data_IF_385590826939
#
_entry.id   IF_385590826939
#
_cell.length_a   1.000
_cell.length_b   1.000
_cell.length_c   1.000
_cell.angle_alpha   90.00
_cell.angle_beta   90.00
_cell.angle_gamma   90.00
#
_symmetry.space_group_name_H-M   'P 1'
#
loop_
_entity.id
_entity.type
_entity.pdbx_description
1 polymer ?
#
# COMPACT_ATOMS: atom_id res chain seq x y z
N UNK A 1 -33.12 16.03 -38.99
CA UNK A 1 -32.38 16.63 -37.76
C UNK A 1 -32.97 15.82 -36.22
N UNK A 2 -33.37 14.47 -36.94
CA UNK A 2 -34.07 13.62 -35.87
C UNK A 2 -32.74 12.65 -35.54
N UNK A 3 -31.96 12.28 -36.15
CA UNK A 3 -31.26 10.82 -36.47
C UNK A 3 -29.67 11.40 -35.64
N UNK A 4 -29.46 12.19 -34.98
CA UNK A 4 -28.20 12.31 -34.28
C UNK A 4 -28.25 12.36 -32.78
N UNK A 5 -29.00 12.55 -32.65
CA UNK A 5 -29.37 12.27 -31.00
C UNK A 5 -29.58 11.25 -31.03
N UNK A 6 -30.10 10.00 -31.49
CA UNK A 6 -30.03 8.46 -30.79
C UNK A 6 -29.32 7.88 -31.03
N UNK A 7 -28.45 8.14 -31.93
CA UNK A 7 -26.85 7.60 -31.89
C UNK A 7 -25.58 8.05 -30.47
N UNK A 8 -25.94 9.40 -30.65
CA UNK A 8 -24.87 10.11 -29.34
C UNK A 8 -25.28 9.03 -27.91
N UNK A 9 -26.98 9.06 -28.23
CA UNK A 9 -27.18 8.78 -26.28
C UNK A 9 -26.92 7.09 -26.85
N UNK A 10 -27.52 6.25 -27.33
CA UNK A 10 -26.82 4.84 -27.68
C UNK A 10 -25.50 4.43 -27.57
N UNK A 11 -24.69 5.65 -28.21
CA UNK A 11 -23.31 5.20 -28.15
C UNK A 11 -23.00 5.39 -26.36
N UNK A 12 -23.22 6.47 -26.28
CA UNK A 12 -22.89 6.77 -24.45
C UNK A 12 -23.13 5.83 -23.23
N UNK A 13 -24.86 4.79 -23.57
CA UNK A 13 -25.06 3.95 -23.32
C UNK A 13 -24.26 2.27 -23.34
N UNK A 14 -23.24 2.55 -24.78
CA UNK A 14 -22.65 1.41 -24.82
C UNK A 14 -20.87 1.63 -23.92
N UNK A 15 -20.43 2.40 -23.95
CA UNK A 15 -19.39 3.26 -23.14
C UNK A 15 -19.38 2.91 -21.54
N UNK A 16 -20.56 3.54 -20.87
CA UNK A 16 -21.39 3.51 -20.01
C UNK A 16 -21.63 1.46 -19.59
N UNK A 17 -21.57 0.93 -20.13
CA UNK A 17 -21.84 -0.51 -19.67
C UNK A 17 -20.44 -1.31 -19.82
N UNK A 18 -19.72 -0.59 -20.71
CA UNK A 18 -18.19 -1.48 -20.91
C UNK A 18 -17.47 -0.93 -19.62
N UNK A 19 -17.69 0.13 -19.56
CA UNK A 19 -16.94 0.63 -18.30
C UNK A 19 -17.76 0.05 -16.75
N UNK A 20 -18.74 -0.21 -16.83
CA UNK A 20 -19.31 -1.01 -15.54
C UNK A 20 -19.29 -2.49 -15.93
N UNK A 21 -18.55 -3.21 -16.98
CA UNK A 21 -18.04 -4.66 -16.97
C UNK A 21 -16.18 -4.50 -15.91
N UNK A 22 -15.88 -3.43 -16.73
CA UNK A 22 -14.29 -2.82 -16.35
C UNK A 22 -14.48 -3.24 -14.97
N UNK A 23 -15.39 -1.62 -14.45
CA UNK A 23 -15.19 -1.91 -12.63
C UNK A 23 -15.47 -3.33 -12.03
N UNK A 24 -16.25 -3.79 -12.53
CA UNK A 24 -16.86 -5.20 -12.06
C UNK A 24 -15.71 -6.24 -12.09
N UNK A 25 -15.00 -6.37 -13.46
CA UNK A 25 -13.50 -7.38 -13.04
C UNK A 25 -12.76 -6.79 -11.84
N UNK A 26 -12.82 -5.63 -11.62
CA UNK A 26 -11.73 -5.46 -10.35
C UNK A 26 -12.34 -5.75 -8.94
N UNK A 27 -13.64 -6.05 -8.75
CA UNK A 27 -14.63 -6.68 -8.02
C UNK A 27 -14.23 -7.92 -6.93
N UNK A 28 -12.99 -7.68 -6.40
CA UNK A 28 -13.00 -8.29 -4.92
C UNK A 28 -12.34 -9.88 -5.40
N UNK A 29 -11.07 -10.24 -4.97
CA UNK A 29 -10.65 -10.97 -3.58
C UNK A 29 -10.25 -10.25 -2.24
N UNK A 30 -11.03 -11.02 -1.47
CA UNK A 30 -11.06 -10.55 0.29
C UNK A 30 -9.12 -9.59 0.30
N UNK A 31 -9.07 -8.89 0.97
CA UNK A 31 -7.86 -8.17 1.06
C UNK A 31 -6.98 -9.03 1.93
N UNK A 32 -6.66 -10.50 1.78
CA UNK A 32 -6.21 -11.28 2.75
C UNK A 32 -6.48 -12.50 2.34
N UNK A 33 -5.56 -13.76 2.43
CA UNK A 33 -5.63 -15.00 2.12
C UNK A 33 -5.71 -15.64 3.40
N UNK A 34 -5.99 -16.83 3.83
CA UNK A 34 -6.39 -17.67 4.74
C UNK A 34 -6.56 -19.01 4.82
N UNK A 35 -6.07 -20.04 5.52
CA UNK A 35 -6.01 -21.29 5.44
C UNK A 35 -4.95 -22.73 6.55
N UNK A 36 -5.08 -23.38 6.18
CA UNK A 36 -4.41 -24.82 7.18
C UNK A 36 -3.42 -24.58 6.36
N UNK A 37 -1.89 -24.56 7.04
CA UNK A 37 -0.56 -25.15 6.92
C UNK A 37 0.04 -26.30 7.37
N UNK A 38 0.57 -27.12 6.92
CA UNK A 38 0.44 -28.64 7.38
C UNK A 38 2.44 -28.82 8.22
N UNK A 39 2.65 -28.84 9.00
CA UNK A 39 3.70 -28.82 9.51
C UNK A 39 4.08 -29.82 10.45
N UNK A 40 5.35 -30.21 10.79
CA UNK A 40 6.13 -31.65 11.63
C UNK A 40 5.75 -30.86 13.01
N UNK A 41 5.64 -31.74 13.72
CA UNK A 41 5.49 -31.59 15.40
C UNK A 41 6.76 -31.02 15.88
N UNK A 42 7.52 -31.30 15.57
CA UNK A 42 8.52 -29.95 16.32
C UNK A 42 8.84 -28.77 15.67
N UNK A 43 8.13 -28.60 15.22
CA UNK A 43 7.94 -27.04 14.83
C UNK A 43 6.91 -26.20 15.25
N UNK A 44 6.44 -26.98 16.31
CA UNK A 44 5.31 -26.27 17.06
C UNK A 44 5.90 -26.27 18.63
N UNK A 45 7.28 -26.24 18.92
CA UNK A 45 7.50 -26.43 19.91
C UNK A 45 8.27 -25.02 20.33
N UNK A 46 8.25 -24.34 21.14
CA UNK A 46 8.58 -23.25 21.64
C UNK A 46 9.75 -23.25 22.36
N UNK A 47 10.70 -22.61 22.14
CA UNK A 47 11.81 -21.87 23.67
C UNK A 47 11.52 -20.99 24.08
N UNK A 48 11.40 -19.85 25.68
CA UNK A 48 10.92 -18.81 25.61
C UNK A 48 11.56 -19.09 27.17
N UNK A 49 12.13 -17.79 27.15
CA UNK A 49 12.77 -17.23 28.70
C UNK A 49 12.09 -16.66 30.04
N UNK A 50 11.77 -16.66 31.12
CA UNK A 50 10.87 -16.17 32.23
C UNK A 50 12.20 -15.17 32.27
N UNK A 51 11.53 -14.15 32.63
CA UNK A 51 12.03 -13.52 33.75
C UNK A 51 12.78 -13.54 35.06
N UNK A 52 13.78 -13.65 35.02
CA UNK A 52 14.14 -13.64 36.45
C UNK A 52 14.45 -15.13 36.88
N UNK A 53 14.21 -16.46 35.35
CA UNK A 53 14.59 -17.53 35.38
C UNK A 53 15.97 -18.03 34.87
N UNK A 54 17.01 -18.87 35.00
CA UNK A 54 18.06 -18.70 34.16
C UNK A 54 18.35 -20.04 33.59
N UNK A 55 17.39 -20.66 33.18
CA UNK A 55 16.85 -21.86 32.00
C UNK A 55 15.92 -21.29 31.13
N UNK A 56 16.23 -21.57 29.82
CA UNK A 56 14.79 -22.02 29.22
C UNK A 56 14.00 -22.78 29.33
N UNK A 57 12.80 -22.24 29.08
CA UNK A 57 11.58 -23.23 28.76
C UNK A 57 11.13 -23.92 27.51
N UNK A 58 10.08 -24.74 27.78
CA UNK A 58 9.96 -25.58 26.49
C UNK A 58 8.02 -26.10 26.57
N UNK A 59 7.68 -25.69 25.67
CA UNK A 59 5.81 -26.01 25.64
C UNK A 59 6.00 -26.68 24.08
N UNK A 60 5.10 -27.17 23.93
CA UNK A 60 5.06 -28.36 22.63
C UNK A 60 3.36 -28.00 22.64
N UNK A 61 2.84 -26.69 21.30
CA UNK A 61 1.78 -25.64 21.38
C UNK A 61 1.16 -26.88 20.47
N UNK A 62 1.05 -28.31 20.06
CA UNK A 62 0.27 -29.36 19.80
C UNK A 62 -0.40 -29.89 20.93
N UNK A 63 0.62 -30.24 22.08
CA UNK A 63 -0.23 -30.74 22.96
C UNK A 63 0.01 -30.23 24.38
N UNK A 64 0.04 -29.13 24.29
CA UNK A 64 0.00 -28.08 25.39
C UNK A 64 -1.16 -28.23 26.38
N UNK A 65 -0.58 -28.49 27.91
CA UNK A 65 -1.36 -28.68 29.10
C UNK A 65 -1.98 -26.60 29.13
N UNK A 66 -2.94 -26.51 29.73
CA UNK A 66 -4.01 -25.46 30.44
C UNK A 66 -2.65 -25.40 31.18
N UNK A 67 -1.68 -25.57 32.27
CA UNK A 67 -0.71 -25.29 33.33
C UNK A 67 0.39 -24.55 32.37
N UNK A 68 1.04 -25.21 31.55
CA UNK A 68 1.95 -25.02 30.45
C UNK A 68 1.76 -23.54 29.94
N UNK A 69 0.46 -23.24 29.30
CA UNK A 69 -0.40 -22.36 28.50
C UNK A 69 -0.35 -20.79 29.56
N UNK A 70 -0.78 -21.40 30.69
CA UNK A 70 -0.32 -20.50 32.32
C UNK A 70 0.92 -19.72 32.36
N UNK A 71 1.82 -21.28 32.37
CA UNK A 71 2.92 -20.75 32.92
C UNK A 71 3.19 -19.56 31.39
N UNK A 72 3.15 -19.97 30.50
CA UNK A 72 3.64 -18.99 28.93
C UNK A 72 2.93 -17.80 29.28
N UNK A 73 2.21 -17.55 29.74
CA UNK A 73 1.10 -16.22 29.68
C UNK A 73 1.89 -15.68 30.92
N UNK A 74 2.28 -16.18 31.75
CA UNK A 74 2.57 -15.32 33.36
C UNK A 74 4.20 -15.28 32.33
N UNK A 75 4.70 -15.86 31.60
CA UNK A 75 6.58 -14.97 30.93
C UNK A 75 6.23 -14.09 30.05
N UNK A 76 5.08 -13.45 29.36
CA UNK A 76 4.33 -12.67 28.63
C UNK A 76 4.56 -11.18 29.33
N UNK A 77 5.02 -10.23 28.47
CA UNK A 77 4.56 -8.82 29.19
C UNK A 77 3.05 -8.49 28.61
N UNK A 78 2.31 -7.54 29.50
CA UNK A 78 1.13 -7.16 29.13
C UNK A 78 1.14 -6.36 27.68
N UNK A 79 0.73 -6.74 27.35
CA UNK A 79 0.84 -6.26 25.23
C UNK A 79 -0.30 -4.94 25.27
N UNK A 80 0.53 -3.53 24.59
CA UNK A 80 0.58 -1.91 24.47
C UNK A 80 -0.04 -2.10 23.21
N UNK A 81 -0.82 -0.40 22.82
CA UNK A 81 -0.91 -0.45 20.96
C UNK A 81 -0.65 1.16 21.28
N UNK A 82 -0.29 0.81 19.67
CA UNK A 82 -0.21 2.25 19.02
C UNK A 82 -1.33 3.24 19.08
N UNK A 83 -0.48 4.36 20.08
CA UNK A 83 -1.09 5.93 19.99
C UNK A 83 -0.70 7.00 19.20
N UNK A 84 -0.48 7.66 18.14
CA UNK A 84 0.48 8.92 17.77
C UNK A 84 1.56 8.48 17.52
N UNK A 85 2.46 7.34 17.45
CA UNK A 85 3.67 6.85 17.41
C UNK A 85 3.85 6.42 19.10
N UNK A 86 3.30 6.12 20.03
CA UNK A 86 3.49 6.10 21.05
C UNK A 86 2.99 4.46 21.56
N UNK A 87 3.49 3.76 22.61
CA UNK A 87 2.70 2.47 23.03
C UNK A 87 2.03 3.21 24.20
N UNK A 88 1.12 2.93 24.19
CA UNK A 88 -0.54 2.84 25.48
C UNK A 88 -0.72 1.82 25.71
N UNK A 89 -0.78 1.34 26.85
CA UNK A 89 -0.82 0.22 27.90
C UNK A 89 -2.70 0.49 28.62
N UNK A 90 -3.58 -0.15 27.97
CA UNK A 90 -5.52 -0.49 28.17
C UNK A 90 -6.08 -1.29 28.42
N UNK A 91 -6.31 -2.53 29.02
CA UNK A 91 -6.99 -3.49 29.16
C UNK A 91 -8.18 -3.56 28.96
N UNK A 92 -9.13 -1.93 28.74
CA UNK A 92 -10.04 -1.74 28.44
C UNK A 92 -10.30 -1.87 26.68
N UNK A 93 -8.91 -1.28 26.27
CA UNK A 93 -9.04 -1.99 24.59
C UNK A 93 -8.39 -2.86 23.98
N UNK A 94 -7.40 -3.27 24.80
CA UNK A 94 -6.17 -4.46 24.82
C UNK A 94 -6.24 -5.48 25.62
N UNK A 95 -6.51 -6.75 25.98
CA UNK A 95 -6.48 -7.58 26.81
C UNK A 95 -5.52 -8.89 26.26
N UNK A 96 -4.09 -8.97 26.45
CA UNK A 96 -3.28 -9.69 25.87
C UNK A 96 -2.03 -10.01 26.46
N UNK A 97 -1.47 -11.11 26.39
CA UNK A 97 -0.09 -11.64 26.76
C UNK A 97 0.64 -11.39 25.25
N UNK A 98 1.98 -10.06 25.78
CA UNK A 98 2.91 -10.02 24.47
C UNK A 98 4.59 -10.86 24.91
N UNK A 99 4.72 -11.72 23.57
CA UNK A 99 6.65 -11.86 24.08
C UNK A 99 7.03 -11.53 22.83
N UNK A 100 8.22 -10.44 23.31
CA UNK A 100 9.27 -10.32 22.04
C UNK A 100 9.84 -10.81 21.50
N UNK A 101 10.56 -10.99 20.41
CA UNK A 101 11.23 -11.72 19.49
C UNK A 101 12.75 -12.29 19.97
N UNK A 102 12.85 -11.75 20.99
CA UNK A 102 14.46 -11.80 22.05
C UNK A 102 14.63 -12.81 22.90
N UNK A 103 12.60 -13.16 23.14
CA UNK A 103 12.22 -13.90 24.60
C UNK A 103 11.93 -15.65 24.25
N UNK A 104 11.74 -15.45 22.95
CA UNK A 104 11.03 -16.99 22.14
C UNK A 104 12.32 -17.10 21.19
N UNK A 105 11.95 -18.55 20.81
CA UNK A 105 12.30 -19.38 19.26
C UNK A 105 11.45 -20.70 19.10
N UNK A 106 11.28 -20.95 17.82
CA UNK A 106 10.91 -21.85 17.52
C UNK A 106 11.30 -22.30 16.16
N UNK A 107 11.11 -23.72 15.98
CA UNK A 107 11.83 -24.27 14.44
C UNK A 107 11.09 -24.05 13.45
N UNK A 108 9.47 -23.72 13.48
CA UNK A 108 8.99 -23.57 12.39
C UNK A 108 9.28 -22.23 11.20
N UNK A 109 9.39 -22.62 10.30
CA UNK A 109 9.92 -21.91 9.05
C UNK A 109 9.02 -21.62 8.15
N UNK A 110 8.73 -20.29 8.20
CA UNK A 110 7.88 -19.26 7.72
C UNK A 110 8.17 -19.42 6.00
N UNK A 111 9.13 -20.13 5.75
CA UNK A 111 9.41 -19.79 3.78
C UNK A 111 8.27 -20.80 3.24
N UNK A 112 7.69 -22.20 3.86
CA UNK A 112 6.86 -23.12 3.08
C UNK A 112 5.75 -21.82 3.00
N UNK A 113 5.21 -21.50 4.16
CA UNK A 113 3.99 -20.67 4.36
C UNK A 113 3.90 -19.51 3.47
N UNK A 114 5.02 -18.92 3.23
CA UNK A 114 5.37 -17.77 2.60
C UNK A 114 5.23 -17.95 0.76
N UNK A 115 5.65 -19.34 0.60
CA UNK A 115 5.43 -19.38 -0.99
C UNK A 115 3.48 -19.79 -1.08
N UNK A 116 2.85 -20.28 -0.56
CA UNK A 116 1.35 -20.78 -0.29
C UNK A 116 0.82 -19.14 -0.44
N UNK A 117 1.40 -17.73 0.28
CA UNK A 117 0.79 -16.86 0.53
C UNK A 117 0.97 -15.84 -0.28
N UNK A 118 2.40 -16.07 -1.38
CA UNK A 118 3.09 -14.94 -1.76
C UNK A 118 2.16 -14.51 -3.53
N UNK A 119 1.35 -15.64 -4.13
CA UNK A 119 0.49 -15.54 -5.46
C UNK A 119 -0.54 -14.71 -4.80
N UNK A 120 -0.97 -14.79 -3.89
CA UNK A 120 -2.39 -14.18 -3.38
C UNK A 120 -2.11 -12.23 -3.08
N UNK A 121 -1.00 -12.33 -1.91
CA UNK A 121 -0.31 -11.06 -1.54
C UNK A 121 -0.27 -10.19 -2.28
N UNK A 122 0.79 -10.53 -3.42
CA UNK A 122 1.62 -10.04 -4.70
C UNK A 122 0.47 -9.66 -6.01
N UNK A 123 -0.70 -10.42 -5.75
CA UNK A 123 -1.75 -10.02 -6.76
C UNK A 123 -1.46 -8.54 -7.74
N UNK A 124 -1.46 -9.05 -9.05
CA UNK A 124 -1.62 -7.79 -10.03
C UNK A 124 0.42 -7.40 -10.63
N UNK A 125 1.07 -8.42 -10.26
CA UNK A 125 2.59 -7.97 -10.32
C UNK A 125 3.23 -9.09 -11.32
N UNK A 126 4.19 -8.68 -12.05
CA UNK A 126 4.46 -9.11 -12.99
C UNK A 126 5.11 -10.86 -12.73
N UNK A 127 5.62 -11.29 -13.52
CA UNK A 127 6.59 -12.36 -13.08
C UNK A 127 7.66 -12.17 -13.62
N UNK A 128 8.15 -11.28 -14.33
CA UNK A 128 9.89 -10.64 -14.50
C UNK A 128 9.87 -9.50 -13.23
N UNK A 129 9.10 -9.55 -12.56
CA UNK A 129 9.04 -8.83 -11.20
C UNK A 129 10.10 -9.21 -10.62
N UNK A 130 10.61 -8.29 -9.83
CA UNK A 130 12.42 -9.15 -9.00
C UNK A 130 11.50 -8.78 -7.76
N UNK A 131 10.39 -8.55 -7.66
CA UNK A 131 9.78 -8.36 -6.00
C UNK A 131 9.49 -9.16 -5.53
N UNK A 132 9.51 -9.66 -4.38
CA UNK A 132 9.32 -11.03 -3.21
C UNK A 132 8.83 -10.50 -1.75
N UNK A 133 8.08 -11.26 -1.26
CA UNK A 133 7.74 -10.96 -0.02
C UNK A 133 9.32 -11.71 1.02
N UNK A 134 9.45 -10.49 1.97
CA UNK A 134 10.16 -11.08 3.17
C UNK A 134 9.07 -10.97 4.40
N UNK A 135 9.19 -12.19 4.87
CA UNK A 135 8.51 -12.62 6.23
C UNK A 135 9.38 -11.83 7.41
N UNK A 136 9.65 -10.86 8.55
CA UNK A 136 9.62 -10.89 9.62
C UNK A 136 8.97 -11.46 10.81
N UNK A 137 10.12 -11.99 11.93
CA UNK A 137 9.18 -12.13 12.83
C UNK A 137 8.99 -11.04 13.51
N UNK A 138 7.74 -11.18 14.39
CA UNK A 138 7.00 -10.09 15.48
C UNK A 138 7.33 -10.14 16.72
N UNK A 139 6.17 -11.05 17.06
CA UNK A 139 5.82 -10.86 17.81
C UNK A 139 5.09 -12.11 18.06
N UNK A 140 4.90 -13.03 19.88
CA UNK A 140 3.68 -14.38 20.34
C UNK A 140 2.98 -13.50 20.46
N UNK A 141 1.93 -13.57 20.77
CA UNK A 141 0.45 -13.24 21.65
C UNK A 141 0.08 -14.32 22.47
N UNK A 142 -0.29 -14.16 23.50
CA UNK A 142 -1.40 -15.05 23.94
C UNK A 142 -2.47 -14.41 24.75
N UNK A 143 -3.82 -14.95 24.48
CA UNK A 143 -5.17 -14.79 24.51
C UNK A 143 -6.00 -15.76 26.06
N UNK A 144 -5.75 -15.63 27.17
CA UNK A 144 -6.57 -16.50 27.91
C UNK A 144 -7.63 -16.04 28.06
N UNK A 145 -8.49 -16.35 28.96
CA UNK A 145 -10.16 -16.27 28.78
C UNK A 145 -10.10 -14.95 29.32
N UNK A 146 -11.51 -14.18 28.76
CA UNK A 146 -11.58 -12.64 28.60
C UNK A 146 -10.64 -11.71 28.12
N UNK A 147 -9.72 -12.54 27.24
CA UNK A 147 -8.47 -11.64 26.61
C UNK A 147 -8.95 -11.40 25.11
N UNK A 148 -9.09 -10.11 24.39
CA UNK A 148 -9.50 -9.14 23.41
C UNK A 148 -8.80 -8.08 22.61
N UNK A 149 -9.01 -8.16 21.52
CA UNK A 149 -8.10 -6.50 21.24
C UNK A 149 -9.18 -5.97 20.15
N UNK A 150 -9.53 -4.70 20.78
CA UNK A 150 -10.48 -3.69 19.85
C UNK A 150 -10.28 -3.91 18.33
N UNK A 151 -10.90 -3.11 17.41
CA UNK A 151 -10.87 -3.07 15.91
C UNK A 151 -9.81 -1.53 15.97
N UNK A 152 -8.25 -1.89 14.96
CA UNK A 152 -7.01 -1.40 15.08
C UNK A 152 -6.79 -1.68 13.62
N UNK A 153 -5.87 -1.35 12.93
CA UNK A 153 -4.77 -1.14 11.70
C UNK A 153 -3.65 -1.09 12.62
N UNK A 154 -3.00 -1.87 11.34
CA UNK A 154 -0.89 -1.91 12.22
C UNK A 154 -0.50 -0.65 12.08
N UNK A 155 0.22 -0.44 12.80
CA UNK A 155 0.98 0.54 12.47
C UNK A 155 2.26 0.33 11.32
N UNK A 156 2.37 1.19 10.23
CA UNK A 156 3.56 0.48 9.21
C UNK A 156 5.05 0.88 10.14
N UNK A 157 5.42 -0.02 9.95
CA UNK A 157 6.98 -0.27 10.62
C UNK A 157 8.19 0.44 9.21
N UNK A 158 7.99 0.08 8.44
CA UNK A 158 8.58 1.03 7.48
C UNK A 158 7.76 0.90 5.98
N UNK A 159 8.19 1.70 5.16
CA UNK A 159 7.28 1.78 4.11
C UNK A 159 6.94 1.09 3.34
N UNK A 160 7.91 -0.09 3.06
CA UNK A 160 7.64 -1.37 2.19
C UNK A 160 6.96 -2.51 3.19
N UNK A 161 6.65 -2.27 4.10
CA UNK A 161 5.53 -3.19 4.82
C UNK A 161 4.46 -3.17 4.60
N UNK A 162 3.54 -4.21 3.28
CA UNK A 162 2.55 -4.10 2.47
C UNK A 162 1.33 -4.89 3.34
N UNK A 163 1.81 -5.45 4.04
CA UNK A 163 0.86 -6.95 4.92
C UNK A 163 1.05 -7.52 5.75
N UNK A 164 0.59 -7.96 6.70
CA UNK A 164 0.58 -8.59 8.30
C UNK A 164 0.23 -10.17 7.91
N UNK A 165 0.98 -11.20 8.56
CA UNK A 165 0.84 -12.31 8.25
C UNK A 165 0.57 -13.10 10.02
N UNK A 166 -0.78 -13.42 10.53
CA UNK A 166 -0.87 -14.26 11.85
C UNK A 166 -1.03 -15.82 11.40
N UNK A 167 -0.17 -16.42 12.25
CA UNK A 167 0.06 -17.98 12.31
C UNK A 167 -0.87 -17.64 13.55
N UNK A 168 -1.44 -19.25 13.80
CA UNK A 168 -2.56 -19.15 15.46
C UNK A 168 -2.22 -20.91 15.25
N UNK A 169 -1.32 -21.48 16.58
CA UNK A 169 -0.74 -22.65 16.84
C UNK A 169 -2.35 -23.36 17.22
N UNK A 170 -2.29 -24.83 17.04
CA UNK A 170 -3.57 -25.30 17.51
C UNK A 170 -3.32 -25.97 19.27
N UNK A 171 -3.51 -24.59 20.22
CA UNK A 171 -3.97 -24.49 21.11
C UNK A 171 -5.73 -24.57 21.52
N UNK A 172 -6.11 -25.33 22.46
CA UNK A 172 -7.67 -25.77 22.44
C UNK A 172 -8.15 -24.15 23.29
N UNK A 173 -8.90 -23.42 22.12
CA UNK A 173 -9.94 -22.50 22.46
C UNK A 173 -11.59 -22.41 21.86
N UNK A 174 -12.20 -21.79 22.45
CA UNK A 174 -13.36 -21.18 22.32
C UNK A 174 -13.45 -19.25 22.47
N UNK A 175 -14.05 -18.52 20.94
CA UNK A 175 -13.93 -17.29 20.82
C UNK A 175 -12.60 -17.15 20.26
N UNK A 176 -12.30 -15.89 20.50
CA UNK A 176 -10.64 -15.62 19.71
C UNK A 176 -10.86 -15.02 18.16
N UNK A 177 -11.75 -15.22 17.82
CA UNK A 177 -11.72 -15.07 16.10
C UNK A 177 -11.00 -14.01 15.59
N UNK A 178 -10.90 -13.82 14.61
CA UNK A 178 -10.52 -12.23 13.89
C UNK A 178 -11.17 -11.77 13.18
N UNK A 179 -11.76 -10.42 13.48
CA UNK A 179 -12.76 -10.10 12.32
C UNK A 179 -11.72 -9.18 11.32
N UNK A 180 -11.83 -9.25 10.59
CA UNK A 180 -11.57 -8.24 9.24
C UNK A 180 -12.17 -7.41 8.69
N UNK A 181 -11.90 -6.29 8.41
CA UNK A 181 -12.86 -4.97 7.88
C UNK A 181 -12.26 -4.34 6.67
N UNK A 182 -12.46 -4.05 5.69
CA UNK A 182 -12.17 -3.68 4.49
C UNK A 182 -13.03 -2.90 3.27
N UNK A 183 -12.79 -1.87 3.13
CA UNK A 183 -13.89 -1.33 2.16
C UNK A 183 -15.02 -1.51 2.33
N UNK A 184 -15.45 -1.51 3.83
CA UNK A 184 -17.20 -1.95 4.09
C UNK A 184 -17.50 -3.25 4.38
N UNK A 185 -16.74 -4.26 3.80
CA UNK A 185 -16.79 -5.13 3.97
C UNK A 185 -15.85 -6.15 5.36
N UNK A 186 -16.90 -7.21 5.84
CA UNK A 186 -17.03 -7.97 6.99
C UNK A 186 -16.19 -9.54 6.92
N UNK A 187 -14.98 -10.19 7.76
CA UNK A 187 -14.81 -11.64 7.50
C UNK A 187 -14.28 -11.75 9.00
N UNK A 188 -15.03 -13.03 9.20
CA UNK A 188 -14.35 -13.63 10.53
C UNK A 188 -13.45 -14.91 10.07
N UNK A 189 -12.48 -14.69 10.63
CA UNK A 189 -11.51 -16.12 10.51
C UNK A 189 -11.66 -16.56 12.21
N UNK A 190 -11.98 -18.00 12.26
CA UNK A 190 -12.25 -18.67 12.94
C UNK A 190 -11.32 -20.04 12.84
N UNK A 191 -9.99 -19.75 13.29
CA UNK A 191 -8.94 -20.43 13.33
C UNK A 191 -9.26 -21.64 14.49
N UNK A 192 -9.91 -21.56 15.54
CA UNK A 192 -10.15 -22.36 16.16
C UNK A 192 -11.15 -24.07 15.82
N UNK A 193 -12.28 -23.45 15.26
CA UNK A 193 -12.94 -24.26 13.60
C UNK A 193 -12.16 -25.11 13.06
N UNK A 194 -11.39 -24.43 12.43
CA UNK A 194 -10.59 -24.59 11.18
C UNK A 194 -9.34 -25.68 11.85
N UNK A 195 -9.00 -25.21 13.26
CA UNK A 195 -7.91 -26.43 13.62
C UNK A 195 -8.61 -27.47 14.35
N UNK A 196 -9.76 -27.57 14.38
CA UNK A 196 -11.07 -28.97 15.00
C UNK A 196 -11.08 -29.71 13.88
N UNK A 197 -11.10 -29.07 12.82
CA UNK A 197 -11.46 -29.96 11.49
C UNK A 197 -10.31 -30.33 10.71
N UNK A 198 -9.24 -29.89 10.97
CA UNK A 198 -7.70 -30.05 10.25
C UNK A 198 -7.58 -31.88 10.84
N UNK A 199 -6.92 -32.46 9.08
CA UNK A 199 -6.44 -33.79 8.81
C UNK A 199 -5.44 -34.02 10.26
N UNK A 200 -5.41 -35.38 10.46
CA UNK A 200 -4.39 -36.07 11.63
C UNK A 200 -2.95 -35.54 11.70
N UNK A 201 -2.74 -34.71 10.67
CA UNK A 201 -1.45 -34.09 11.05
C UNK A 201 -1.48 -32.87 11.28
N UNK A 202 0.01 -32.34 11.93
CA UNK A 202 0.16 -31.27 12.90
C UNK A 202 -0.14 -30.15 11.64
N UNK A 203 -1.38 -29.22 12.40
CA UNK A 203 -1.22 -27.79 11.46
C UNK A 203 -1.47 -26.30 11.89
N UNK A 204 -0.67 -25.22 11.51
CA UNK A 204 -1.59 -24.32 11.79
C UNK A 204 -2.36 -23.61 11.01
N UNK A 205 -3.80 -22.92 11.44
CA UNK A 205 -4.36 -22.01 10.74
C UNK A 205 -3.51 -20.98 11.02
N UNK A 206 -3.66 -20.09 9.44
CA UNK A 206 -2.92 -18.51 9.02
C UNK A 206 -4.01 -18.00 8.55
N UNK A 207 -3.68 -16.87 8.36
CA UNK A 207 -4.17 -15.39 7.85
C UNK A 207 -3.27 -14.74 7.76
N UNK A 208 -2.97 -14.00 6.41
CA UNK A 208 -2.15 -12.70 5.63
C UNK A 208 -3.52 -11.47 5.04
N UNK A 209 -3.20 -10.42 5.83
CA UNK A 209 -4.05 -9.58 5.34
C UNK A 209 -2.61 -8.01 4.83
N UNK A 210 -3.73 -7.36 4.31
CA UNK A 210 -2.96 -6.08 3.96
C UNK A 210 -2.51 -5.01 4.84
N UNK A 211 -1.61 -4.07 5.14
CA UNK A 211 -1.51 -3.65 6.20
C UNK A 211 -2.98 -2.07 6.58
N UNK A 212 -3.38 -2.28 5.52
CA UNK A 212 -4.64 -1.16 5.88
C UNK A 212 -5.78 -2.21 5.98
N UNK A 213 -6.05 -3.59 6.55
CA UNK A 213 -6.93 -4.06 6.93
C UNK A 213 -7.27 -3.77 8.11
N UNK A 214 -8.21 -3.60 8.55
CA UNK A 214 -8.89 -3.30 10.03
C UNK A 214 -8.75 -4.37 10.54
N UNK A 215 -9.25 -4.76 11.72
CA UNK A 215 -8.77 -6.21 12.31
C UNK A 215 -8.84 -5.78 13.86
N UNK A 216 -9.39 -6.69 14.54
CA UNK A 216 -9.92 -7.10 15.97
C UNK A 216 -9.99 -8.58 16.18
N UNK A 217 -9.38 -8.87 17.44
CA UNK A 217 -9.50 -10.58 18.34
C UNK A 217 -10.80 -10.35 19.29
N UNK A 218 -12.29 -11.07 18.96
CA UNK A 218 -12.98 -11.25 20.04
C UNK A 218 -12.91 -12.00 20.90
N UNK A 219 -13.52 -11.79 21.93
CA UNK A 219 -13.06 -12.34 23.45
C UNK A 219 -13.08 -14.13 23.44
N UNK A 220 -12.06 -14.02 23.97
CA UNK A 220 -11.72 -15.62 24.09
C UNK A 220 -12.74 -15.99 25.42
N UNK A 221 -13.27 -17.10 25.02
CA UNK A 221 -14.34 -17.26 26.23
C UNK A 221 -13.96 -18.36 27.13
N UNK A 222 -13.25 -19.63 26.71
CA UNK A 222 -12.35 -20.54 27.25
C UNK A 222 -11.02 -21.30 26.50
N UNK A 223 -9.98 -21.58 27.09
CA UNK A 223 -9.00 -22.44 26.37
C UNK A 223 -7.60 -21.16 26.19
N UNK A 224 -7.11 -21.16 25.39
CA UNK A 224 -5.73 -20.32 25.50
C UNK A 224 -5.79 -19.87 23.78
N UNK A 225 -5.81 -19.35 23.05
CA UNK A 225 -5.15 -18.49 21.96
C UNK A 225 -3.72 -18.27 21.57
N UNK A 226 -2.90 -18.82 21.10
CA UNK A 226 -1.64 -18.49 21.14
C UNK A 226 -1.44 -18.58 19.24
N UNK A 227 -0.65 -17.36 19.44
CA UNK A 227 -0.10 -16.62 17.86
C UNK A 227 1.13 -15.95 17.70
N UNK A 228 1.74 -16.03 16.49
CA UNK A 228 2.84 -15.60 15.77
C UNK A 228 2.63 -14.64 14.89
N UNK A 229 3.11 -13.79 15.26
CA UNK A 229 2.95 -11.98 14.08
C UNK A 229 4.09 -11.86 13.41
N UNK A 230 3.76 -12.38 12.12
CA UNK A 230 4.99 -11.37 11.16
C UNK A 230 4.59 -10.54 10.32
N UNK A 231 5.41 -9.26 10.37
CA UNK A 231 5.21 -8.28 9.10
C UNK A 231 6.14 -9.10 7.93
N UNK A 232 5.16 -8.56 6.58
CA UNK A 232 5.61 -8.97 5.46
C UNK A 232 5.62 -7.27 4.70
N UNK A 233 7.36 -7.98 4.15
CA UNK A 233 7.87 -6.50 3.53
C UNK A 233 7.54 -6.92 1.80
N UNK A 234 7.41 -6.01 1.15
CA UNK A 234 7.84 -6.25 -0.21
C UNK A 234 9.71 -5.48 -0.50
N UNK A 235 10.34 -6.39 -1.09
CA UNK A 235 11.52 -6.60 -1.58
C UNK A 235 11.94 -6.98 -3.02
N UNK A 236 12.86 -6.26 -3.53
CA UNK A 236 13.39 -6.09 -4.82
C UNK A 236 14.62 -7.08 -5.07
N UNK A 237 14.61 -8.81 -5.75
CA UNK A 237 15.40 -9.00 -5.58
C UNK A 237 16.87 -8.30 -6.54
N UNK A 238 18.10 -8.30 -5.98
CA UNK A 238 19.13 -7.81 -6.78
C UNK A 238 19.06 -8.95 -7.64
N UNK A 239 18.91 -8.32 -9.31
CA UNK A 239 18.86 -9.24 -10.47
C UNK A 239 20.49 -10.49 -10.39
N UNK A 240 20.20 -11.47 -10.06
CA UNK A 240 20.92 -12.76 -9.98
C UNK A 240 20.43 -13.97 -11.54
N UNK A 241 21.41 -14.01 -12.43
CA UNK A 241 21.19 -14.31 -13.57
C UNK A 241 20.55 -15.87 -13.40
N UNK A 242 20.31 -16.47 -12.39
CA UNK A 242 19.90 -17.11 -11.88
C UNK A 242 18.38 -17.80 -11.52
N UNK A 243 17.50 -16.95 -12.50
CA UNK A 243 15.95 -17.11 -12.18
C UNK A 243 15.56 -18.50 -13.47
N UNK A 244 15.01 -19.00 -12.10
CA UNK A 244 14.26 -19.90 -12.00
C UNK A 244 12.77 -19.72 -12.83
N UNK A 245 12.59 -19.65 -14.10
CA UNK A 245 11.66 -18.68 -14.91
C UNK A 245 10.25 -19.45 -14.66
N UNK A 246 9.94 -19.31 -13.39
CA UNK A 246 8.71 -19.73 -12.39
C UNK A 246 7.55 -19.44 -13.25
N UNK A 247 6.86 -19.70 -14.00
CA UNK A 247 5.71 -18.94 -14.67
C UNK A 247 4.59 -18.81 -14.05
N UNK A 248 4.66 -17.74 -13.58
CA UNK A 248 3.47 -17.15 -12.73
C UNK A 248 1.99 -17.34 -13.50
N UNK A 249 0.58 -17.79 -13.01
CA UNK A 249 -0.33 -18.42 -13.27
C UNK A 249 -0.98 -16.99 -12.94
N UNK A 250 -1.35 -16.09 -14.21
CA UNK A 250 -2.34 -15.08 -14.17
C UNK A 250 -3.73 -15.72 -13.56
N UNK A 251 -4.24 -14.91 -12.56
CA UNK A 251 -5.30 -15.18 -11.79
C UNK A 251 -6.43 -14.56 -12.70
N UNK A 252 -7.65 -15.19 -12.38
CA UNK A 252 -8.98 -15.73 -13.49
C UNK A 252 -9.38 -13.75 -13.31
N UNK A 253 -9.23 -13.17 -12.37
CA UNK A 253 -9.66 -11.60 -12.44
C UNK A 253 -8.68 -10.76 -12.94
N UNK A 254 -7.22 -10.69 -12.65
CA UNK A 254 -6.95 -10.65 -14.09
C UNK A 254 -6.95 -10.44 -14.81
N UNK A 255 -7.03 -11.58 -15.78
CA UNK A 255 -7.63 -11.77 -17.25
C UNK A 255 -8.71 -11.53 -17.85
N UNK A 256 -9.49 -11.14 -16.40
CA UNK A 256 -10.84 -10.80 -16.71
C UNK A 256 -10.81 -9.25 -16.53
N UNK A 257 -10.27 -8.13 -16.10
CA UNK A 257 -9.55 -7.31 -16.09
C UNK A 257 -9.27 -6.99 -17.72
N UNK A 258 -8.05 -7.67 -17.71
CA UNK A 258 -6.99 -7.50 -19.62
C UNK A 258 -8.37 -7.40 -20.47
N UNK A 259 -9.11 -8.18 -20.78
CA UNK A 259 -10.34 -8.60 -21.48
C UNK A 259 -11.00 -7.15 -21.40
N UNK A 260 -11.54 -7.10 -20.43
CA UNK A 260 -12.70 -5.79 -20.53
C UNK A 260 -11.56 -4.39 -20.97
N UNK A 261 -10.54 -3.89 -20.66
CA UNK A 261 -9.89 -3.56 -20.56
C UNK A 261 -9.70 -2.71 -22.41
N UNK A 262 -9.32 -4.19 -23.05
CA UNK A 262 -8.85 -4.07 -24.34
C UNK A 262 -10.15 -3.82 -25.19
N UNK A 263 -10.94 -4.72 -24.73
CA UNK A 263 -12.65 -4.56 -25.51
C UNK A 263 -12.90 -2.69 -25.28
N UNK A 264 -13.00 -2.31 -24.61
CA UNK A 264 -13.27 -1.07 -24.08
C UNK A 264 -12.27 0.13 -25.07
N UNK A 265 -10.73 -0.56 -25.05
CA UNK A 265 -10.16 0.47 -26.06
C UNK A 265 -10.14 0.61 -27.82
N UNK A 266 -10.97 -0.90 -27.70
CA UNK A 266 -11.44 -1.55 -29.12
C UNK A 266 -12.97 -0.62 -29.46
N UNK A 267 -13.27 0.32 -28.68
CA UNK A 267 -14.46 1.05 -29.36
C UNK A 267 -14.33 2.27 -29.69
N UNK A 268 -14.65 2.69 -31.10
CA UNK A 268 -13.90 3.60 -31.69
C UNK A 268 -14.54 5.31 -30.98
N UNK A 269 -15.31 4.85 -30.20
CA UNK A 269 -16.41 5.98 -29.55
C UNK A 269 -15.88 6.49 -28.10
N UNK A 270 -14.71 5.35 -27.79
CA UNK A 270 -14.02 5.24 -26.12
C UNK A 270 -13.02 6.88 -26.47
N UNK A 271 -12.81 8.03 -25.74
CA UNK A 271 -12.12 8.49 -26.13
C UNK A 271 -11.37 9.18 -27.29
N UNK A 272 -11.97 9.08 -28.32
CA UNK A 272 -11.70 9.52 -29.54
C UNK A 272 -10.14 10.20 -29.64
N UNK A 273 -10.32 11.39 -29.09
CA UNK A 273 -9.26 12.01 -29.11
C UNK A 273 -8.40 12.19 -27.78
N UNK A 274 -8.32 10.76 -26.92
CA UNK A 274 -7.13 10.75 -26.18
C UNK A 274 -8.07 11.68 -24.92
N UNK A 275 -7.37 10.64 -23.43
CA UNK A 275 -8.20 10.82 -22.21
C UNK A 275 -7.35 10.49 -21.20
N UNK A 276 -8.25 10.12 -19.82
CA UNK A 276 -7.76 9.71 -19.18
C UNK A 276 -8.97 8.42 -18.38
N UNK A 277 -8.72 7.54 -17.93
CA UNK A 277 -9.17 6.24 -17.42
C UNK A 277 -8.58 6.83 -15.44
N UNK A 278 -9.94 6.88 -15.05
CA UNK A 278 -9.43 6.95 -13.51
C UNK A 278 -10.23 6.60 -12.50
N UNK A 279 -9.06 5.60 -11.62
CA UNK A 279 -9.80 5.23 -10.66
C UNK A 279 -9.27 5.49 -9.03
N UNK A 280 -10.04 5.44 -8.04
CA UNK A 280 -9.64 5.42 -6.93
C UNK A 280 -9.31 4.25 -6.45
N UNK A 281 -8.50 4.90 -5.48
CA UNK A 281 -7.55 3.79 -4.61
C UNK A 281 -8.45 2.48 -3.84
N UNK A 282 -8.34 1.32 -3.96
CA UNK A 282 -8.80 0.34 -3.10
C UNK A 282 -7.68 0.29 -2.19
N UNK A 283 -6.91 0.41 -1.83
CA UNK A 283 -5.72 0.18 -0.30
C UNK A 283 -5.38 1.55 -0.19
N UNK A 284 -5.37 1.39 1.62
CA UNK A 284 -4.23 2.78 2.01
C UNK A 284 -2.89 2.68 1.58
N UNK A 285 -2.08 3.54 1.29
CA UNK A 285 -0.85 3.86 0.90
C UNK A 285 -0.36 4.74 1.93
N UNK A 286 0.87 4.95 2.37
CA UNK A 286 1.98 5.93 3.20
C UNK A 286 2.26 6.86 2.22
N UNK A 287 0.97 8.06 1.53
CA UNK A 287 1.53 8.82 1.05
C UNK A 287 2.33 9.64 1.45
N UNK A 288 3.24 10.26 1.07
CA UNK A 288 4.45 11.07 2.00
C UNK A 288 3.96 12.47 2.17
N UNK A 289 4.39 13.39 3.09
CA UNK A 289 4.28 14.88 3.01
C UNK A 289 4.95 15.11 2.03
N UNK A 290 4.52 16.33 1.10
CA UNK A 290 4.74 17.26 0.32
C UNK A 290 6.66 17.65 1.08
N UNK A 291 7.84 17.52 0.09
CA UNK A 291 7.37 17.10 -1.88
C UNK A 291 8.46 16.03 -1.73
N UNK A 292 7.49 15.03 -1.67
CA UNK A 292 8.04 13.61 -1.60
C UNK A 292 6.94 13.01 -2.70
N UNK A 293 7.88 12.34 -3.86
CA UNK A 293 7.07 12.09 -5.27
C UNK A 293 6.21 10.71 -5.33
N UNK A 294 5.06 10.86 -6.10
CA UNK A 294 3.70 10.31 -6.06
C UNK A 294 4.28 9.16 -7.00
N UNK A 295 5.22 9.17 -8.26
CA UNK A 295 5.39 8.07 -9.00
C UNK A 295 6.15 7.45 -8.48
N UNK A 296 7.09 7.67 -7.54
CA UNK A 296 7.60 6.07 -6.84
C UNK A 296 7.11 5.72 -5.82
N UNK A 297 5.88 5.85 -5.34
CA UNK A 297 4.75 4.30 -4.86
C UNK A 297 4.21 3.58 -5.97
N UNK A 298 4.16 3.87 -7.11
CA UNK A 298 3.97 2.64 -8.41
C UNK A 298 4.12 1.62 -7.53
N UNK A 299 5.46 1.38 -6.72
CA UNK A 299 5.57 0.05 -6.92
C UNK A 299 4.81 -0.45 -5.31
N UNK A 300 4.03 -0.07 -4.72
CA UNK A 300 3.76 -0.05 -3.57
C UNK A 300 2.24 -0.67 -3.76
N UNK A 301 1.87 -0.24 -5.04
CA UNK A 301 0.26 -0.91 -5.48
C UNK A 301 0.12 -2.49 -4.87
N UNK A 302 -1.34 -2.52 -4.33
CA UNK A 302 -1.55 -3.82 -4.00
C UNK A 302 -2.88 -4.19 -4.26
N UNK A 303 -3.52 -5.20 -4.39
CA UNK A 303 -4.59 -6.00 -5.22
C UNK A 303 -4.58 -5.70 -6.57
N UNK A 304 -6.06 -5.17 -6.32
CA UNK A 304 -6.86 -4.67 -7.69
C UNK A 304 -6.16 -3.49 -8.03
N UNK A 305 -5.11 -2.36 -7.63
CA UNK A 305 -4.99 -1.10 -7.69
C UNK A 305 -3.62 -1.55 -8.17
N UNK A 306 -2.60 -2.47 -8.15
CA UNK A 306 -1.72 -3.26 -8.82
C UNK A 306 -1.90 -3.91 -10.12
N UNK A 307 -2.82 -4.29 -10.21
CA UNK A 307 -3.71 -4.94 -11.53
C UNK A 307 -4.14 -4.35 -12.47
N UNK A 308 -4.59 -3.01 -12.12
CA UNK A 308 -4.62 -1.46 -12.83
C UNK A 308 -3.31 -1.21 -13.56
N UNK A 309 -2.46 -0.98 -12.77
CA UNK A 309 -1.21 -0.61 -12.88
C UNK A 309 -0.27 -1.58 -13.97
N UNK A 310 0.12 -2.75 -13.74
CA UNK A 310 0.50 -3.86 -14.70
C UNK A 310 -0.26 -3.84 -15.96
N UNK A 311 -1.28 -4.43 -15.76
CA UNK A 311 -1.98 -4.51 -17.11
C UNK A 311 -2.43 -3.61 -18.12
N UNK A 312 -2.29 -2.40 -17.25
CA UNK A 312 -2.09 -0.91 -18.53
C UNK A 312 -0.87 -0.89 -19.08
N UNK A 313 0.43 -1.31 -18.11
CA UNK A 313 1.70 -1.19 -18.86
C UNK A 313 1.78 -2.38 -19.52
N UNK A 314 1.04 -3.40 -19.54
CA UNK A 314 1.10 -5.09 -20.07
C UNK A 314 1.06 -4.70 -21.48
N UNK A 315 0.05 -4.04 -21.77
CA UNK A 315 -0.47 -2.97 -22.89
C UNK A 315 -0.37 -1.68 -23.76
N UNK A 316 0.85 -1.48 -23.11
CA UNK A 316 1.73 -0.25 -23.36
C UNK A 316 0.94 1.15 -22.79
N UNK A 317 -0.18 1.14 -22.36
CA UNK A 317 -0.59 2.43 -21.38
C UNK A 317 0.18 2.90 -20.67
N UNK A 318 0.27 4.35 -20.06
CA UNK A 318 1.06 4.83 -18.92
C UNK A 318 0.14 5.26 -17.90
N UNK A 319 0.48 4.54 -16.40
CA UNK A 319 -0.52 4.80 -15.32
C UNK A 319 0.44 5.85 -14.57
N UNK A 320 0.02 6.75 -14.03
CA UNK A 320 0.50 8.00 -12.65
C UNK A 320 -0.76 7.65 -11.49
N UNK A 321 0.27 8.40 -10.57
CA UNK A 321 -0.46 8.51 -9.07
C UNK A 321 -0.82 9.97 -9.14
N UNK A 322 -2.12 10.44 -9.25
CA UNK A 322 -2.51 11.98 -9.13
C UNK A 322 -3.35 11.91 -8.18
N UNK A 323 -2.90 13.32 -7.57
CA UNK A 323 -3.84 13.63 -6.25
C UNK A 323 -5.25 14.78 -7.06
N UNK A 324 -6.43 14.27 -6.79
CA UNK A 324 -7.42 14.99 -6.80
C UNK A 324 -7.86 16.01 -6.28
N UNK A 325 -7.91 17.70 -6.76
CA UNK A 325 -8.14 18.82 -5.99
C UNK A 325 -9.50 19.00 -6.13
N UNK A 326 -10.85 19.47 -5.14
CA UNK A 326 -11.87 19.94 -5.74
C UNK A 326 -11.87 21.32 -5.03
N UNK A 327 -12.09 22.12 -6.45
CA UNK A 327 -11.76 23.86 -6.16
C UNK A 327 -13.16 24.47 -6.64
N UNK A 328 -13.83 24.92 -5.44
CA UNK A 328 -15.14 25.46 -5.43
C UNK A 328 -14.40 27.20 -5.37
N UNK A 329 -15.05 28.14 -6.45
CA UNK A 329 -15.16 29.41 -5.92
C UNK A 329 -16.40 29.80 -5.66
N UNK A 330 -16.84 30.40 -4.80
CA UNK A 330 -18.24 30.82 -4.37
C UNK A 330 -18.04 32.24 -5.06
N UNK A 331 -18.61 32.50 -6.21
CA UNK A 331 -18.80 33.58 -6.87
C UNK A 331 -20.24 34.40 -6.20
N UNK A 332 -19.91 35.40 -5.31
CA UNK A 332 -21.28 36.47 -5.13
C UNK A 332 -21.44 37.26 -6.49
N UNK A 333 -21.49 36.48 -7.85
CA UNK A 333 -22.11 37.57 -8.70
C UNK A 333 -23.59 37.14 -8.76
N UNK A 334 -24.28 37.86 -9.59
CA UNK A 334 -25.21 37.94 -9.60
C UNK A 334 -25.77 37.61 -10.65
N UNK A 335 -25.40 36.45 -11.94
CA UNK A 335 -25.71 35.66 -12.15
C UNK A 335 -25.28 34.20 -12.13
N UNK A 336 -26.53 32.91 -11.98
CA UNK A 336 -26.17 31.72 -11.73
C UNK A 336 -24.96 31.02 -12.15
N UNK A 337 -24.27 30.48 -12.08
CA UNK A 337 -23.35 28.93 -12.13
C UNK A 337 -22.36 28.82 -11.27
N UNK A 338 -22.40 28.24 -10.17
CA UNK A 338 -20.96 27.22 -9.85
C UNK A 338 -20.33 26.71 -10.78
N UNK A 339 -19.02 27.63 -10.92
CA UNK A 339 -17.89 26.09 -12.00
C UNK A 339 -17.49 25.80 -11.08
N UNK A 340 -17.39 24.42 -10.94
CA UNK A 340 -16.77 23.47 -9.83
C UNK A 340 -15.16 23.34 -10.42
N UNK A 341 -14.38 23.38 -10.58
CA UNK A 341 -13.03 23.01 -11.12
C UNK A 341 -12.76 22.11 -10.31
N UNK A 342 -11.71 21.31 -11.38
CA UNK A 342 -11.49 19.78 -10.38
C UNK A 342 -9.71 19.60 -11.14
N UNK A 343 -8.77 19.47 -10.60
CA UNK A 343 -7.44 18.89 -10.97
C UNK A 343 -6.88 17.90 -10.63
N UNK A 344 -6.56 17.38 -11.24
CA UNK A 344 -5.57 16.16 -11.28
C UNK A 344 -4.22 16.59 -11.33
N UNK A 345 -3.69 17.04 -9.74
CA UNK A 345 -2.19 16.96 -9.40
C UNK A 345 -0.97 15.81 -9.97
N UNK A 346 0.03 16.08 -10.26
CA UNK A 346 1.16 15.31 -10.55
C UNK A 346 1.99 14.93 -9.57
N UNK A 347 1.49 15.91 -8.20
CA UNK A 347 2.27 16.08 -6.85
C UNK A 347 1.46 16.28 -6.36
N UNK A 348 1.56 16.31 -4.67
CA UNK A 348 0.81 16.59 -3.50
C UNK A 348 1.54 18.43 -3.29
N UNK A 349 0.44 18.86 -3.38
CA UNK A 349 0.35 20.40 -3.51
C UNK A 349 1.10 20.96 -2.42
N UNK A 350 2.34 21.68 -2.65
CA UNK A 350 3.25 22.79 -1.39
C UNK A 350 2.76 24.07 -1.74
N UNK A 351 2.08 23.99 -0.61
CA UNK A 351 1.66 25.54 -0.32
C UNK A 351 2.73 26.31 0.87
N UNK A 352 3.61 26.37 1.05
CA UNK A 352 4.58 27.05 1.80
C UNK A 352 5.00 28.29 1.33
N UNK A 353 4.66 28.26 0.31
CA UNK A 353 5.19 29.83 -0.34
C UNK A 353 3.84 30.28 -0.78
N UNK A 354 2.39 30.39 -0.67
CA UNK A 354 1.27 30.83 -0.58
C UNK A 354 1.41 32.09 0.42
N UNK A 355 1.66 33.37 -0.21
CA UNK A 355 1.67 34.61 0.47
C UNK A 355 0.09 34.90 -0.10
N UNK A 356 -0.70 35.63 1.11
CA UNK A 356 -2.08 35.74 0.67
C UNK A 356 -2.70 36.71 -0.55
N UNK A 357 -3.76 36.19 -1.12
CA UNK A 357 -4.71 37.36 -1.35
C UNK A 357 -5.68 36.24 -2.21
N UNK A 358 -7.01 35.69 -0.90
CA UNK A 358 -8.16 34.89 -1.55
C UNK A 358 -7.88 33.93 -2.53
N UNK A 359 -8.87 32.96 -2.14
CA UNK A 359 -9.10 31.47 -3.06
C UNK A 359 -8.36 31.63 -4.35
N UNK A 360 -8.35 32.76 -5.28
CA UNK A 360 -7.49 32.99 -6.53
C UNK A 360 -6.06 32.48 -6.53
N UNK A 361 -5.35 33.19 -5.50
CA UNK A 361 -3.97 32.55 -5.69
C UNK A 361 -3.70 30.70 -5.15
N UNK A 362 -4.65 29.95 -4.61
CA UNK A 362 -4.31 28.56 -4.44
C UNK A 362 -4.70 28.07 -5.90
N UNK A 363 -5.64 28.28 -6.44
CA UNK A 363 -6.21 27.61 -7.83
C UNK A 363 -5.20 27.83 -8.83
N UNK A 364 -4.48 29.63 -8.40
CA UNK A 364 -3.48 29.63 -9.84
C UNK A 364 -2.01 28.68 -9.91
N UNK A 365 -1.78 28.11 -8.31
CA UNK A 365 -0.91 27.27 -7.89
C UNK A 365 -1.23 25.83 -7.80
N UNK A 366 -2.65 25.55 -7.85
CA UNK A 366 -3.41 24.17 -8.60
C UNK A 366 -3.04 24.03 -10.23
N UNK A 367 -3.36 24.84 -10.89
CA UNK A 367 -3.15 25.29 -12.38
C UNK A 367 -1.97 24.69 -12.79
N UNK A 368 -0.84 25.24 -12.09
CA UNK A 368 0.25 25.08 -12.10
C UNK A 368 1.00 23.44 -12.05
N UNK A 369 0.15 23.10 -11.08
CA UNK A 369 0.69 21.11 -10.29
C UNK A 369 -0.01 20.47 -11.35
N UNK A 370 -1.29 20.17 -12.28
CA UNK A 370 -1.99 19.44 -12.97
C UNK A 370 -2.42 19.51 -13.79
N UNK A 371 -3.31 19.39 -14.47
CA UNK A 371 -4.12 18.89 -15.68
C UNK A 371 -5.44 19.20 -15.00
N UNK A 372 -5.86 20.35 -15.93
CA UNK A 372 -7.70 20.48 -15.43
C UNK A 372 -8.53 19.59 -16.85
N UNK A 373 -9.44 19.52 -15.78
CA UNK A 373 -10.61 17.63 -15.66
C UNK A 373 -11.71 17.91 -16.28
N UNK A 374 -12.08 17.97 -17.66
CA UNK A 374 -13.58 17.99 -18.22
C UNK A 374 -14.19 16.94 -17.75
N UNK A 375 -15.38 17.10 -16.87
CA UNK A 375 -16.47 15.81 -16.79
C UNK A 375 -17.50 15.95 -17.72
N UNK A 376 -18.10 17.30 -18.72
CA UNK A 376 -18.63 16.96 -20.41
C UNK A 376 -18.38 18.00 -20.97
N UNK A 377 -18.55 17.60 -22.30
CA UNK A 377 -18.26 18.39 -23.69
C UNK A 377 -18.08 19.86 -23.64
N UNK A 378 -17.24 20.71 -24.48
CA UNK A 378 -17.17 21.89 -24.58
C UNK A 378 -16.28 22.53 -23.90
N UNK A 379 -15.68 22.63 -23.14
CA UNK A 379 -14.07 23.09 -22.38
C UNK A 379 -12.77 23.15 -22.51
N UNK A 380 -12.16 24.09 -21.84
CA UNK A 380 -10.11 23.79 -21.86
C UNK A 380 -10.12 22.95 -20.84
N UNK A 381 -10.04 21.23 -21.28
CA UNK A 381 -9.54 20.13 -20.38
C UNK A 381 -9.85 18.78 -20.74
N UNK A 382 -9.00 18.15 -20.37
CA UNK A 382 -8.80 16.85 -20.45
C UNK A 382 -10.44 15.85 -20.34
N UNK A 383 -10.65 15.02 -20.99
CA UNK A 383 -11.29 14.24 -21.09
C UNK A 383 -11.38 12.93 -19.96
N UNK A 384 -12.00 13.04 -18.64
CA UNK A 384 -11.70 11.66 -17.88
C UNK A 384 -12.66 11.08 -17.74
N UNK A 385 -12.67 9.65 -18.07
CA UNK A 385 -13.61 8.64 -17.52
C UNK A 385 -13.40 7.75 -16.29
N UNK A 386 -14.08 8.11 -14.93
CA UNK A 386 -14.24 7.47 -14.18
C UNK A 386 -14.72 6.04 -13.94
N UNK A 387 -13.66 4.91 -13.73
CA UNK A 387 -13.88 3.90 -13.78
C UNK A 387 -14.25 3.30 -11.83
N UNK A 388 -13.57 3.55 -11.01
CA UNK A 388 -13.90 4.01 -9.43
C UNK A 388 -13.90 4.79 -9.46
N UNK A 389 -14.83 5.19 -8.09
CA UNK A 389 -14.95 6.98 -7.48
C UNK A 389 -13.21 6.98 -6.50
N UNK A 390 -13.21 7.41 -6.72
CA UNK A 390 -11.75 8.35 -5.52
C UNK A 390 -12.62 8.52 -4.59
N UNK A 391 -11.75 8.36 -2.98
CA UNK A 391 -12.46 8.50 -1.55
C UNK A 391 -11.61 8.95 -0.85
N UNK A 392 -12.39 9.18 0.40
CA UNK A 392 -11.04 10.08 1.37
C UNK A 392 -9.94 9.14 2.05
N UNK A 393 -9.79 7.33 1.74
CA UNK A 393 -8.92 7.09 2.13
C UNK A 393 -7.50 6.89 1.93
N UNK A 394 -7.18 7.73 0.75
CA UNK A 394 -5.74 8.27 0.60
C UNK A 394 -5.72 9.84 0.27
N UNK A 395 -6.57 10.89 1.63
CA UNK A 395 -6.83 11.86 1.33
C UNK A 395 -5.60 12.40 1.74
N UNK A 396 -4.48 13.28 1.81
CA UNK A 396 -3.58 13.88 1.29
C UNK A 396 -4.20 15.43 2.07
N UNK A 397 -3.20 16.06 2.79
CA UNK A 397 -3.41 17.51 3.51
C UNK A 397 -1.90 18.13 3.41
N UNK A 398 -2.50 19.57 3.07
CA UNK A 398 -1.53 20.41 2.47
C UNK A 398 -2.51 21.88 4.10
N UNK A 399 -0.72 22.25 4.68
CA UNK A 399 -1.33 23.59 5.41
C UNK A 399 -0.59 24.65 4.90
N UNK A 400 -1.18 25.58 5.09
CA UNK A 400 -1.41 27.11 4.49
C UNK A 400 -1.03 27.60 5.35
N UNK A 401 -0.43 28.83 5.55
CA UNK A 401 -1.08 30.43 6.28
C UNK A 401 -1.69 31.41 5.41
N UNK A 402 -2.72 31.82 6.11
CA UNK A 402 -3.80 32.98 5.35
C UNK A 402 -3.58 34.15 6.25
N UNK A 403 -3.02 34.91 6.05
CA UNK A 403 -3.27 36.39 7.04
C UNK A 403 -4.52 36.59 6.27
N UNK A 404 -5.66 37.24 7.25
CA UNK A 404 -6.60 38.56 6.94
C UNK A 404 -6.16 39.05 8.07
N UNK A 405 -7.44 39.65 8.71
CA UNK A 405 -6.74 40.57 9.93
C UNK A 405 -6.28 39.82 11.23
N UNK A 406 -6.12 39.10 11.15
CA UNK A 406 -4.84 37.88 11.70
C UNK A 406 -4.32 37.03 11.03
N UNK A 407 -2.83 36.32 11.76
CA UNK A 407 -2.88 34.80 10.78
C UNK A 407 -3.68 33.71 11.17
N UNK A 408 -4.25 32.74 10.29
CA UNK A 408 -4.74 31.75 10.47
C UNK A 408 -3.85 30.45 9.58
N UNK A 409 -4.23 29.46 10.08
CA UNK A 409 -3.61 28.20 9.51
C UNK A 409 -4.67 27.43 8.33
N UNK A 410 -4.78 27.77 7.57
CA UNK A 410 -5.38 26.83 6.65
C UNK A 410 -5.12 25.33 6.22
N UNK A 411 -5.87 24.53 5.72
CA UNK A 411 -6.11 23.52 5.03
C UNK A 411 -6.72 23.01 3.46
N UNK A 412 -5.95 22.59 2.83
CA UNK A 412 -6.07 22.09 1.32
C UNK A 412 -5.83 20.64 1.92
N UNK A 413 -7.20 20.32 0.98
CA UNK A 413 -7.41 18.32 1.29
C UNK A 413 -7.47 18.06 -0.76
N UNK A 414 -6.91 17.12 -0.81
CA UNK A 414 -6.87 16.21 -1.87
C UNK A 414 -7.18 14.36 -1.81
N UNK A 415 -7.51 13.94 -2.71
CA UNK A 415 -7.63 12.52 -2.38
C UNK A 415 -6.89 11.78 -3.84
N UNK A 416 -5.74 11.01 -3.18
CA UNK A 416 -5.23 10.28 -4.34
C UNK A 416 -6.13 9.38 -5.15
N UNK A 417 -5.62 9.22 -6.24
CA UNK A 417 -6.03 8.35 -7.28
C UNK A 417 -5.16 7.73 -8.47
N UNK A 418 -5.28 6.11 -9.08
CA UNK A 418 -4.59 6.03 -10.07
C UNK A 418 -5.56 6.76 -11.85
N UNK A 419 -4.28 7.31 -12.61
CA UNK A 419 -5.09 7.53 -13.74
C UNK A 419 -4.48 6.77 -14.49
N UNK A 420 -4.77 6.21 -16.04
CA UNK A 420 -3.87 5.63 -16.99
C UNK A 420 -4.53 6.73 -18.04
N UNK A 421 -3.26 6.58 -19.17
CA UNK A 421 -3.67 7.54 -20.13
C UNK A 421 -3.78 7.37 -21.33
N UNK A 422 -4.32 7.50 -21.55
CA UNK A 422 -5.48 6.81 -23.32
C UNK A 422 -4.61 7.29 -24.04
N UNK A 423 -4.31 6.99 -24.98
CA UNK A 423 -3.41 7.91 -26.38
C UNK A 423 -4.97 7.99 -26.90
N UNK A 424 -4.83 9.80 -28.30
CA UNK A 424 -5.48 10.08 -29.20
C UNK A 424 -5.67 8.72 -30.12
N UNK A 425 -6.83 8.30 -30.96
CA UNK A 425 -6.61 7.59 -32.36
C UNK A 425 -5.82 7.72 -33.11
N UNK A 426 -5.07 6.68 -33.21
CA UNK A 426 -3.59 7.23 -34.18
C UNK A 426 -2.34 7.37 -33.94
N UNK A 427 -2.39 8.05 -32.79
CA UNK A 427 -1.09 8.10 -32.08
C UNK A 427 -0.49 6.76 -31.20
N UNK A 428 0.10 6.37 -32.01
CA UNK A 428 0.74 4.88 -31.41
C UNK A 428 1.24 4.86 -29.74
N UNK A 429 0.90 3.71 -29.23
CA UNK A 429 1.33 3.70 -27.68
C UNK A 429 3.02 3.98 -27.77
N UNK A 430 3.08 4.96 -26.95
CA UNK A 430 4.82 5.48 -26.75
C UNK A 430 4.97 4.78 -25.79
N UNK A 431 5.97 4.20 -25.70
CA UNK A 431 6.53 3.93 -24.47
C UNK A 431 7.27 5.05 -23.76
N UNK A 432 7.39 4.71 -22.19
CA UNK A 432 8.14 6.17 -21.61
C UNK A 432 9.72 5.51 -22.14
N UNK A 433 10.61 6.97 -22.22
CA UNK A 433 11.90 7.02 -22.45
C UNK A 433 12.11 7.72 -20.87
N UNK A 434 12.85 7.34 -19.98
CA UNK A 434 13.21 8.27 -19.34
C UNK A 434 14.09 9.27 -19.91
N UNK A 435 13.68 10.92 -19.82
CA UNK A 435 15.18 11.82 -20.30
C UNK A 435 16.01 11.18 -19.20
N UNK A 436 16.66 11.02 -19.29
CA UNK A 436 18.06 11.31 -18.35
C UNK A 436 19.01 12.88 -19.07
N UNK A 437 18.49 13.64 -17.92
CA UNK A 437 19.33 15.02 -17.67
C UNK A 437 20.59 14.60 -18.05
N UNK A 438 20.88 15.54 -19.24
CA UNK A 438 22.09 16.22 -20.24
C UNK A 438 22.34 16.88 -18.82
N UNK A 439 23.42 16.50 -17.96
CA UNK A 439 24.37 17.38 -17.39
C UNK A 439 25.30 18.07 -18.31
N UNK A 440 24.73 19.27 -18.70
CA UNK A 440 25.38 19.97 -19.43
C UNK A 440 26.83 20.47 -19.15
N UNK A 441 27.94 20.34 -19.44
CA UNK A 441 29.71 20.80 -19.24
C UNK A 441 29.45 21.97 -19.22
N UNK A 442 29.69 22.53 -17.67
CA UNK A 442 29.82 23.88 -17.55
C UNK A 442 31.50 24.05 -17.20
N UNK A 443 31.74 24.52 -18.31
CA UNK A 443 33.64 24.51 -19.00
C UNK A 443 33.70 25.62 -17.70
N UNK A 444 34.62 25.02 -16.83
CA UNK A 444 35.23 25.72 -15.83
C UNK A 444 36.35 27.25 -16.40
N UNK A 445 35.63 28.22 -16.74
CA UNK A 445 36.71 29.42 -16.65
C UNK A 445 37.76 29.61 -15.50
N UNK A 446 39.21 29.14 -16.24
CA UNK A 446 40.44 29.41 -15.69
C UNK A 446 41.07 30.85 -15.09
N UNK A 447 40.44 31.53 -14.42
CA UNK A 447 41.09 33.27 -13.53
C UNK A 447 42.49 32.96 -13.05
N UNK A 448 43.25 32.69 -14.49
CA UNK A 448 44.72 32.06 -13.60
C UNK A 448 45.28 33.97 -13.61
N UNK A 449 44.88 34.56 -12.23
CA UNK A 449 45.56 35.96 -11.53
C UNK A 449 46.99 35.76 -11.44
N UNK A 450 48.39 35.86 -12.38
CA UNK A 450 49.59 36.13 -12.26
C UNK A 450 50.12 36.42 -10.87
N UNK A 451 51.11 35.55 -10.29
CA UNK A 451 51.51 36.39 -9.30
C UNK A 451 53.34 35.79 -8.98
N UNK A 452 54.46 36.72 -9.41
CA UNK A 452 55.38 36.21 -10.14
C UNK A 452 56.51 35.13 -9.16
N UNK A 453 57.32 33.79 -9.51
CA UNK A 453 58.47 33.78 -9.07
C UNK A 453 59.57 34.59 -8.92
N UNK A 454 60.13 34.31 -7.56
CA UNK A 454 61.61 34.23 -7.66
C UNK A 454 62.13 33.43 -6.06
N UNK A 455 63.07 32.64 -6.37
CA UNK A 455 64.23 33.10 -5.21
C UNK A 455 64.01 30.92 -4.15
N UNK A 456 64.80 30.31 -5.10
CA UNK A 456 66.02 29.64 -4.70
C UNK A 456 65.69 28.83 -3.05
N UNK A 457 66.58 27.23 -3.25
CA UNK A 457 67.49 26.65 -2.50
C UNK A 457 67.40 25.99 -1.14
N UNK A 458 67.85 24.65 -1.10
CA UNK A 458 68.37 23.27 -0.30
C UNK A 458 66.69 23.09 0.54
N UNK A 459 66.99 21.53 -0.31
CA UNK A 459 67.66 20.21 0.69
C UNK A 459 66.80 19.18 0.89
N UNK A 460 66.09 18.15 1.13
CA UNK A 460 67.57 17.04 1.66
C UNK A 460 66.58 16.18 1.15
N UNK A 461 67.22 14.78 -0.09
CA UNK A 461 66.82 13.66 0.07
C UNK A 461 66.78 13.15 1.35
N UNK A 462 65.95 12.27 1.27
CA UNK A 462 66.09 10.96 2.26
C UNK A 462 64.81 9.60 2.02
N UNK A 463 65.19 8.21 0.89
CA UNK A 463 64.75 7.52 0.61
C UNK A 463 64.08 6.32 2.26
N UNK A 464 62.86 5.55 1.79
CA UNK A 464 62.79 4.35 2.71
C UNK A 464 61.74 4.14 3.23
N UNK A 465 60.58 3.08 2.95
CA UNK A 465 60.65 1.69 2.46
C UNK A 465 60.04 1.02 3.93
N UNK A 466 58.96 0.38 3.88
CA UNK A 466 58.67 -0.88 4.53
C UNK A 466 58.43 -1.26 6.16
N UNK A 467 56.92 -0.85 6.49
CA UNK A 467 56.69 -2.33 6.91
C UNK A 467 55.26 -1.91 7.68
#
# INVERSE_FOLDING_TARGET
>A
MASDTSNASDTNENIQHQLKILRRSLRVQVPFTSGLHAVKGDDLVVYYEVPGEKRPFRIDLANATEEELVELTAACQKATFGVGGKDVFDESYRKAGKMDVNNFTLRFDVASLLKTISPEILQGRNADDSQFLRAEMYKLNVYGPGSFFKAHQDTPRSEEMIASLVVVFPTAHEGGELKLEHGGKRCLFDSADMLAEAPQLPALAYVAFYSDVTHSVETVLTGYRVTLTYNLYLCDRKASPEDDGSVRYMPAHEQNFEEALYALLEDPDFLPKGGLLSFGLAHQYPFPAPPDRLPQMLHLLKGSDAIIHTVAEKIGLTTQLKVFYEGGVEYWSREEETLSHHIFADDVLNVEHINESYDMCLWEELEKLGEQIQHTDGGQGVDVQTVTGIDERNRVRSNYTAYGNEAEVGHVYGDAGLVVRIPAIGEGVRAYEEEEDDEGDVEAEDDAQSDGGNGSDDGEVIDNQET
#
